data_IF_219078481228
#
_entry.id   IF_219078481228
#
_cell.length_a   1.000
_cell.length_b   1.000
_cell.length_c   1.000
_cell.angle_alpha   90.00
_cell.angle_beta   90.00
_cell.angle_gamma   90.00
#
_symmetry.space_group_name_H-M   'P 1'
#
loop_
_entity.id
_entity.type
_entity.pdbx_description
1 polymer ?
#
# COMPACT_ATOMS: atom_id res chain seq x y z
N UNK A 1 1.95 -42.23 -11.93
CA UNK A 1 2.06 -41.54 -10.65
C UNK A 1 3.05 -40.91 -10.59
N UNK A 2 4.15 -40.68 -10.37
CA UNK A 2 5.39 -40.23 -10.29
C UNK A 2 5.97 -39.01 -11.18
N UNK A 3 5.81 -39.67 -12.55
CA UNK A 3 6.39 -38.83 -13.58
C UNK A 3 4.77 -37.44 -13.51
N UNK A 4 4.08 -37.59 -13.85
CA UNK A 4 2.75 -37.14 -13.90
C UNK A 4 3.45 -35.51 -12.56
N UNK A 5 3.37 -36.23 -11.26
CA UNK A 5 3.56 -35.67 -10.30
C UNK A 5 4.94 -34.19 -10.75
N UNK A 6 6.23 -35.03 -11.13
CA UNK A 6 7.39 -34.53 -11.41
C UNK A 6 6.97 -33.45 -12.60
N UNK A 7 6.02 -33.54 -13.88
CA UNK A 7 5.74 -32.67 -14.65
C UNK A 7 4.52 -31.16 -14.45
N UNK A 8 4.11 -31.80 -12.97
CA UNK A 8 3.04 -30.85 -12.64
C UNK A 8 4.43 -29.62 -12.10
N UNK A 9 4.77 -30.00 -11.52
CA UNK A 9 5.87 -29.05 -10.59
C UNK A 9 6.66 -28.87 -11.36
N UNK A 10 7.47 -29.53 -12.43
CA UNK A 10 7.99 -28.74 -13.62
C UNK A 10 7.14 -27.70 -14.19
N UNK A 11 5.97 -27.65 -14.54
CA UNK A 11 4.98 -26.65 -15.28
C UNK A 11 5.04 -25.48 -14.29
N UNK A 12 4.56 -25.96 -12.63
CA UNK A 12 4.64 -24.76 -12.09
C UNK A 12 6.17 -23.98 -11.73
N UNK A 13 6.84 -24.66 -11.39
CA UNK A 13 8.17 -23.79 -12.17
C UNK A 13 8.27 -22.72 -12.58
N UNK A 14 7.92 -23.20 -14.21
CA UNK A 14 7.91 -22.81 -15.39
C UNK A 14 7.44 -21.32 -15.15
N UNK A 15 5.92 -21.79 -14.89
CA UNK A 15 5.23 -20.75 -14.46
C UNK A 15 5.35 -19.35 -13.19
N UNK A 16 5.79 -20.17 -12.21
CA UNK A 16 6.82 -19.04 -11.96
C UNK A 16 7.62 -18.19 -12.17
N UNK A 17 8.27 -18.34 -12.77
CA UNK A 17 9.43 -18.03 -13.81
C UNK A 17 8.91 -16.54 -14.85
N UNK A 18 7.90 -17.22 -15.84
CA UNK A 18 7.15 -16.32 -16.28
C UNK A 18 6.48 -15.40 -15.93
N UNK A 19 5.72 -15.80 -14.97
CA UNK A 19 4.70 -14.35 -13.94
C UNK A 19 6.03 -13.77 -13.42
N UNK A 20 7.01 -14.01 -12.77
CA UNK A 20 8.32 -13.20 -11.88
C UNK A 20 8.92 -13.05 -13.13
N UNK A 21 9.15 -12.89 -14.22
CA UNK A 21 9.54 -12.65 -15.69
C UNK A 21 9.20 -10.97 -15.84
N UNK A 22 7.49 -11.53 -15.83
CA UNK A 22 6.35 -10.31 -16.39
C UNK A 22 6.48 -8.80 -15.30
N UNK A 23 6.77 -9.57 -14.09
CA UNK A 23 6.54 -8.83 -13.08
C UNK A 23 7.81 -7.48 -12.92
N UNK A 24 8.80 -8.44 -13.17
CA UNK A 24 10.41 -7.44 -13.25
C UNK A 24 9.98 -6.66 -14.62
N UNK A 25 9.00 -7.20 -15.95
CA UNK A 25 9.42 -6.17 -16.96
C UNK A 25 8.81 -5.20 -17.04
N UNK A 26 7.40 -5.22 -16.17
CA UNK A 26 6.31 -4.03 -15.48
C UNK A 26 7.20 -3.24 -15.24
N UNK A 27 8.10 -3.66 -14.39
CA UNK A 27 9.02 -2.32 -13.48
C UNK A 27 10.33 -1.87 -14.96
N UNK A 28 10.80 -2.86 -15.47
CA UNK A 28 12.10 -2.38 -16.89
C UNK A 28 10.98 -1.29 -17.49
N UNK A 29 9.84 -1.62 -18.18
CA UNK A 29 8.70 -0.80 -18.64
C UNK A 29 8.64 0.75 -18.37
N UNK A 30 8.22 0.66 -16.52
CA UNK A 30 8.24 1.74 -15.64
C UNK A 30 9.62 2.80 -15.46
N UNK A 31 10.78 2.35 -16.14
CA UNK A 31 12.19 2.93 -15.64
C UNK A 31 11.93 3.23 -14.11
N UNK A 32 11.72 2.01 -13.50
CA UNK A 32 12.24 1.74 -11.97
C UNK A 32 12.75 -0.11 -12.13
N UNK A 33 14.24 0.81 -10.88
CA UNK A 33 14.66 -0.53 -10.54
C UNK A 33 14.50 -0.94 -8.83
N UNK A 34 14.05 -2.17 -9.72
CA UNK A 34 14.00 -3.32 -8.25
C UNK A 34 15.68 -3.04 -7.16
N UNK A 35 14.94 -3.01 -5.55
CA UNK A 35 15.71 -2.97 -4.57
C UNK A 35 16.70 -4.16 -4.53
N UNK A 36 17.98 -3.70 -4.57
CA UNK A 36 18.90 -5.28 -4.62
C UNK A 36 18.99 -5.70 -3.21
N UNK A 37 19.66 -6.68 -2.93
CA UNK A 37 19.61 -7.83 -1.71
C UNK A 37 20.53 -6.66 -0.87
N UNK A 38 19.60 -6.99 0.51
CA UNK A 38 20.16 -5.96 2.01
C UNK A 38 21.12 -7.02 2.35
N UNK A 39 22.47 -6.60 2.18
CA UNK A 39 23.65 -8.08 3.04
C UNK A 39 24.00 -6.95 4.35
N UNK A 40 24.60 -7.48 4.84
CA UNK A 40 25.55 -7.10 6.15
C UNK A 40 26.16 -6.33 6.12
N UNK A 41 27.08 -7.04 5.11
CA UNK A 41 28.32 -6.00 4.47
C UNK A 41 28.28 -4.55 3.88
N UNK A 42 27.57 -4.09 3.49
CA UNK A 42 27.25 -2.62 2.85
C UNK A 42 27.07 -2.15 3.89
N UNK A 43 27.20 -2.11 5.31
CA UNK A 43 27.34 -1.20 6.58
C UNK A 43 29.01 -0.52 6.55
N UNK A 44 30.08 -1.13 5.89
CA UNK A 44 31.91 -1.33 6.21
C UNK A 44 32.18 -0.44 5.65
N UNK A 45 31.51 0.14 4.11
CA UNK A 45 31.58 1.29 3.23
C UNK A 45 31.16 2.01 2.89
N UNK A 46 31.21 3.14 3.31
CA UNK A 46 30.49 4.40 3.79
C UNK A 46 30.35 4.91 2.54
N UNK A 47 30.40 4.71 1.30
CA UNK A 47 29.68 5.14 0.26
C UNK A 47 28.71 3.96 -0.27
N UNK A 48 27.94 2.83 0.50
CA UNK A 48 26.83 2.41 -0.10
C UNK A 48 25.65 2.30 1.51
N UNK A 49 25.45 3.09 2.17
CA UNK A 49 24.69 2.95 2.68
C UNK A 49 23.15 2.88 2.18
N UNK A 50 22.29 1.86 3.06
CA UNK A 50 21.15 1.62 2.61
C UNK A 50 20.14 2.54 2.55
N UNK A 51 20.45 4.07 2.53
CA UNK A 51 19.66 5.10 2.78
C UNK A 51 19.76 5.87 1.18
N UNK A 52 20.79 5.65 0.43
CA UNK A 52 20.98 6.40 -0.66
C UNK A 52 20.42 5.86 -1.93
N UNK A 53 19.39 5.09 -2.27
CA UNK A 53 18.37 4.54 -3.19
C UNK A 53 18.21 5.82 -4.09
N UNK A 54 18.74 5.86 -4.82
CA UNK A 54 18.57 7.19 -6.06
C UNK A 54 16.69 7.38 -5.71
N UNK A 55 16.17 8.57 -6.13
CA UNK A 55 14.77 8.84 -5.40
C UNK A 55 13.51 8.82 -6.42
N UNK A 56 13.52 7.41 -7.01
CA UNK A 56 12.46 6.87 -7.77
C UNK A 56 10.88 6.98 -7.24
N UNK A 57 11.18 7.66 -5.51
CA UNK A 57 9.84 7.76 -5.59
C UNK A 57 8.48 8.43 -5.79
N UNK A 58 8.60 9.34 -6.95
CA UNK A 58 7.86 9.86 -7.64
C UNK A 58 7.48 9.08 -8.78
N UNK A 59 8.23 8.38 -9.33
CA UNK A 59 7.98 7.49 -10.58
C UNK A 59 7.25 6.28 -9.83
N UNK A 60 7.31 5.51 -8.85
CA UNK A 60 6.49 4.64 -8.21
C UNK A 60 5.02 5.28 -7.75
N UNK A 61 5.11 6.31 -7.08
CA UNK A 61 4.05 7.11 -7.03
C UNK A 61 2.93 7.32 -8.63
N UNK A 62 3.30 7.41 -9.47
CA UNK A 62 2.92 7.50 -10.92
C UNK A 62 2.34 6.31 -11.33
N UNK A 63 2.61 5.09 -10.89
CA UNK A 63 1.88 3.77 -11.03
C UNK A 63 0.84 3.33 -10.30
N UNK A 64 0.25 4.15 -9.45
CA UNK A 64 -1.16 4.12 -9.17
C UNK A 64 -1.75 5.44 -9.61
N UNK A 65 -3.14 4.94 -9.21
CA UNK A 65 -4.36 6.09 -9.37
C UNK A 65 -4.40 7.01 -8.36
N UNK A 66 -5.22 8.43 -7.74
CA UNK A 66 -5.11 9.26 -7.19
C UNK A 66 -5.27 8.48 -5.78
N UNK A 67 -6.43 8.00 -5.75
CA UNK A 67 -7.06 7.07 -4.70
C UNK A 67 -6.06 5.89 -4.58
N UNK A 68 -5.72 5.29 -4.83
CA UNK A 68 -4.57 4.08 -4.43
C UNK A 68 -3.70 4.69 -3.78
N UNK A 69 -3.07 5.75 -4.50
CA UNK A 69 -1.81 6.40 -3.43
C UNK A 69 -2.18 7.04 -2.35
N UNK A 70 -3.43 7.61 -2.43
CA UNK A 70 -4.08 8.26 -1.03
C UNK A 70 -4.19 6.73 0.19
N UNK A 71 -4.48 5.62 -0.54
CA UNK A 71 -4.56 4.47 0.56
C UNK A 71 -2.96 3.95 0.70
N UNK A 72 -2.01 4.07 -0.28
CA UNK A 72 -0.25 3.97 -0.09
C UNK A 72 -0.11 4.67 0.91
N UNK A 73 -0.20 5.98 0.96
CA UNK A 73 -0.06 6.98 1.84
C UNK A 73 0.05 6.52 2.97
N UNK A 74 -1.31 6.03 3.80
CA UNK A 74 -2.38 5.33 4.86
C UNK A 74 -1.44 4.52 5.34
N UNK A 75 -1.01 3.42 4.77
CA UNK A 75 -0.32 2.24 4.70
C UNK A 75 1.26 2.53 5.13
N UNK A 76 1.65 3.44 4.26
CA UNK A 76 3.30 4.38 4.90
C UNK A 76 3.26 4.87 6.31
N UNK A 77 2.00 5.87 6.69
CA UNK A 77 1.99 6.37 7.88
C UNK A 77 1.88 5.29 9.16
N UNK A 78 1.26 4.19 8.85
CA UNK A 78 1.12 2.98 9.73
C UNK A 78 2.52 2.60 10.09
N UNK A 79 3.69 2.08 8.89
CA UNK A 79 4.36 1.65 8.99
C UNK A 79 5.56 2.75 9.24
N UNK A 80 5.79 3.40 8.93
CA UNK A 80 6.65 4.94 9.72
C UNK A 80 6.07 5.30 10.22
N UNK A 81 5.07 5.46 11.02
CA UNK A 81 4.30 6.80 12.08
C UNK A 81 4.53 8.21 11.78
N UNK A 82 4.83 8.94 12.93
CA UNK A 82 5.02 10.16 12.67
C UNK A 82 6.62 10.66 12.24
N UNK A 83 7.02 9.55 11.73
CA UNK A 83 8.50 10.02 11.56
C UNK A 83 8.82 9.67 9.67
N UNK A 84 7.55 9.74 8.93
CA UNK A 84 7.49 10.26 7.41
C UNK A 84 8.11 11.15 7.37
N UNK A 85 8.42 12.63 7.84
CA UNK A 85 9.18 14.01 7.33
C UNK A 85 10.64 13.81 7.98
N UNK A 86 10.77 12.51 8.52
CA UNK A 86 12.54 12.67 8.81
C UNK A 86 13.38 11.83 8.01
N UNK A 87 12.76 12.00 6.75
CA UNK A 87 13.87 10.89 5.54
C UNK A 87 15.01 10.52 5.78
N UNK A 88 16.29 11.61 6.63
CA UNK A 88 17.59 10.93 6.97
C UNK A 88 17.54 10.51 8.24
N UNK A 89 16.83 10.12 8.92
CA UNK A 89 17.10 9.93 10.34
C UNK A 89 17.33 8.15 9.65
N UNK A 90 18.43 7.84 10.50
CA UNK A 90 18.83 6.07 10.30
C UNK A 90 18.23 5.46 11.38
N UNK A 91 17.05 4.22 11.61
CA UNK A 91 16.93 2.87 12.55
C UNK A 91 17.93 1.91 12.23
N UNK A 92 17.90 1.17 13.60
CA UNK A 92 18.02 -0.12 13.23
C UNK A 92 17.13 -0.94 13.46
N UNK A 93 17.00 -1.49 12.53
CA UNK A 93 15.53 -2.66 12.61
C UNK A 93 16.28 -3.77 12.21
N UNK A 94 15.34 -4.94 12.71
CA UNK A 94 16.20 -6.61 12.44
C UNK A 94 15.47 -6.67 11.34
N UNK A 95 16.03 -7.25 10.20
CA UNK A 95 15.67 -7.62 9.28
C UNK A 95 14.60 -8.61 8.89
N UNK A 96 14.60 -9.30 9.75
CA UNK A 96 13.24 -10.21 10.06
C UNK A 96 12.47 -9.37 9.75
N UNK A 97 12.07 -8.50 10.62
CA UNK A 97 10.95 -7.17 10.91
C UNK A 97 10.78 -6.28 9.56
N UNK A 98 11.86 -5.66 8.79
CA UNK A 98 11.82 -5.44 7.03
C UNK A 98 11.65 -6.48 6.36
N UNK A 99 11.32 -7.63 6.59
CA UNK A 99 10.90 -8.40 5.29
C UNK A 99 9.67 -8.67 5.61
N UNK A 100 9.20 -8.71 6.81
CA UNK A 100 7.64 -8.75 6.94
C UNK A 100 6.84 -7.77 6.72
N UNK A 101 7.09 -6.20 6.95
CA UNK A 101 6.97 -5.15 6.40
C UNK A 101 7.00 -5.37 4.98
N UNK A 102 7.67 -5.91 4.23
CA UNK A 102 7.97 -6.21 2.79
C UNK A 102 7.13 -6.89 2.16
N UNK A 103 7.08 -7.99 2.45
CA UNK A 103 5.69 -9.22 2.18
C UNK A 103 4.78 -8.57 2.58
N UNK A 104 4.12 -8.35 3.96
CA UNK A 104 2.86 -7.25 3.87
C UNK A 104 2.21 -6.69 3.20
N UNK A 105 3.84 -5.59 2.66
CA UNK A 105 3.27 -4.34 1.60
C UNK A 105 3.00 -4.71 0.07
N UNK A 106 3.27 -5.78 -0.40
CA UNK A 106 3.42 -6.79 -1.02
C UNK A 106 1.77 -7.47 -1.32
N UNK A 107 1.39 -7.75 -0.28
CA UNK A 107 0.39 -8.49 -0.29
C UNK A 107 -1.15 -7.09 0.57
N UNK A 108 -0.63 -6.71 0.48
CA UNK A 108 -1.58 -5.10 0.45
C UNK A 108 -1.86 -4.55 -1.06
N UNK A 109 -0.51 -4.34 -1.47
CA UNK A 109 -0.52 -3.77 -2.89
C UNK A 109 -1.07 -4.81 -3.95
N UNK A 110 -1.23 -6.31 -4.01
CA UNK A 110 -2.42 -6.99 -4.54
C UNK A 110 -3.29 -7.01 -4.33
N UNK A 111 -3.96 -6.49 -2.83
CA UNK A 111 -5.29 -6.45 -2.92
C UNK A 111 -5.94 -5.04 -2.85
N UNK A 112 -4.87 -3.98 -2.72
CA UNK A 112 -4.91 -2.47 -3.05
C UNK A 112 -5.64 -1.91 -4.54
N UNK A 113 -4.99 -2.73 -5.56
CA UNK A 113 -4.90 -2.90 -7.06
C UNK A 113 -6.38 -3.26 -7.27
N UNK A 114 -7.03 -4.89 -7.10
CA UNK A 114 -8.25 -5.55 -7.32
C UNK A 114 -9.36 -4.20 -6.72
N UNK A 115 -8.81 -3.78 -5.72
CA UNK A 115 -9.89 -2.84 -5.46
C UNK A 115 -10.24 -1.79 -6.11
N UNK A 116 -8.63 -1.19 -6.34
CA UNK A 116 -8.89 0.29 -7.28
C UNK A 116 -9.35 0.07 -8.74
N UNK A 117 -8.96 -1.36 -9.36
CA UNK A 117 -9.64 -1.57 -10.41
C UNK A 117 -11.13 -1.53 -10.53
N UNK A 118 -12.03 -2.34 -9.63
CA UNK A 118 -13.02 -2.35 -9.31
C UNK A 118 -13.66 -0.99 -9.28
N UNK A 119 -13.14 0.06 -8.48
CA UNK A 119 -13.68 0.98 -7.80
C UNK A 119 -13.37 1.97 -9.30
N UNK A 120 -12.60 2.05 -9.93
CA UNK A 120 -12.58 2.74 -11.20
C UNK A 120 -13.62 2.21 -12.24
N UNK A 121 -13.66 0.85 -12.34
CA UNK A 121 -14.83 0.41 -13.36
C UNK A 121 -16.23 1.00 -12.95
N UNK A 122 -16.21 0.93 -11.31
CA UNK A 122 -17.82 1.12 -11.56
C UNK A 122 -17.82 2.66 -11.58
N UNK A 123 -16.76 3.50 -11.22
CA UNK A 123 -17.09 4.99 -11.23
C UNK A 123 -16.95 5.09 -12.98
N UNK A 124 -16.29 4.80 -13.43
CA UNK A 124 -16.51 5.24 -14.37
C UNK A 124 -18.11 4.63 -15.72
N UNK A 125 -18.57 3.60 -15.12
CA UNK A 125 -19.71 3.19 -15.19
C UNK A 125 -20.99 3.95 -14.47
N UNK A 126 -20.32 4.79 -14.09
CA UNK A 126 -21.34 5.96 -13.19
C UNK A 126 -22.51 4.86 -11.63
N UNK A 127 -21.70 3.75 -11.61
CA UNK A 127 -22.98 3.06 -10.50
C UNK A 127 -22.24 2.99 -9.38
N UNK A 128 -21.16 3.84 -8.60
CA UNK A 128 -20.55 3.66 -7.41
C UNK A 128 -21.53 4.42 -6.97
N UNK A 129 -21.96 3.28 -5.52
CA UNK A 129 -22.68 3.95 -4.11
C UNK A 129 -23.00 4.97 -3.64
N UNK A 130 -21.86 5.50 -3.82
CA UNK A 130 -21.37 7.26 -3.34
C UNK A 130 -21.20 8.07 -4.10
N UNK A 131 -21.22 8.13 -5.48
CA UNK A 131 -21.31 9.27 -6.59
C UNK A 131 -21.84 10.87 -6.61
N UNK A 132 -22.82 10.46 -5.55
CA UNK A 132 -23.96 11.94 -5.39
C UNK A 132 -23.62 12.74 -4.70
N UNK A 133 -22.54 13.63 -5.23
CA UNK A 133 -22.31 14.61 -4.85
C UNK A 133 -21.26 15.80 -4.94
N UNK A 134 -20.15 15.43 -5.34
CA UNK A 134 -18.57 15.77 -5.50
C UNK A 134 -18.83 16.15 -6.92
N UNK A 135 -18.71 15.73 -7.86
CA UNK A 135 -18.28 15.40 -9.46
C UNK A 135 -19.75 16.92 -10.13
N UNK A 136 -20.49 17.45 -8.93
CA UNK A 136 -21.10 18.31 -9.84
C UNK A 136 -20.73 19.91 -9.07
N UNK A 137 -19.84 19.87 -8.17
CA UNK A 137 -19.04 20.91 -7.72
C UNK A 137 -18.01 21.24 -8.58
N UNK A 138 -17.21 20.49 -9.21
CA UNK A 138 -16.16 20.81 -10.16
C UNK A 138 -16.59 21.57 -11.62
N UNK A 139 -18.01 21.12 -11.78
CA UNK A 139 -18.41 21.35 -13.11
C UNK A 139 -19.68 22.60 -13.19
N UNK A 140 -19.84 23.14 -11.75
CA UNK A 140 -20.83 24.18 -11.71
C UNK A 140 -20.19 24.98 -11.22
N UNK A 141 -18.69 25.02 -10.45
CA UNK A 141 -18.11 25.89 -10.68
C UNK A 141 -16.91 26.25 -11.59
N UNK A 142 -16.78 25.58 -12.94
CA UNK A 142 -16.66 26.40 -14.12
C UNK A 142 -17.51 26.75 -14.91
N UNK A 143 -18.90 26.53 -14.60
CA UNK A 143 -19.81 26.99 -15.04
C UNK A 143 -20.49 28.79 -14.37
N UNK A 144 -19.82 28.73 -13.46
CA UNK A 144 -20.36 29.58 -12.73
C UNK A 144 -19.42 31.31 -12.71
N UNK A 145 -18.42 30.93 -13.16
CA UNK A 145 -17.22 31.82 -13.15
C UNK A 145 -17.30 32.75 -14.93
N UNK A 146 -18.51 32.36 -15.39
CA UNK A 146 -18.48 33.40 -17.02
C UNK A 146 -19.98 34.12 -16.83
N UNK A 147 -20.63 34.25 -15.93
CA UNK A 147 -21.89 35.28 -16.23
C UNK A 147 -21.77 36.02 -14.54
N UNK A 148 -21.36 37.11 -14.07
CA UNK A 148 -22.06 38.35 -13.69
C UNK A 148 -21.09 39.42 -13.50
N UNK A 149 -21.64 40.64 -14.15
CA UNK A 149 -21.36 41.82 -13.80
C UNK A 149 -21.92 42.85 -12.19
N UNK A 150 -20.17 42.99 -12.14
CA UNK A 150 -20.71 44.79 -11.02
C UNK A 150 -21.72 44.89 -10.35
N UNK A 151 -21.60 45.02 -8.78
CA UNK A 151 -22.32 46.35 -8.05
C UNK A 151 -22.43 45.91 -6.73
N UNK A 152 -21.75 46.16 -5.56
CA UNK A 152 -22.47 47.22 -5.00
C UNK A 152 -22.60 46.72 -3.41
N UNK A 153 -21.84 47.06 -2.12
CA UNK A 153 -22.56 47.60 -0.92
C UNK A 153 -23.56 46.46 0.45
N UNK A 154 -22.52 46.55 1.28
CA UNK A 154 -22.82 46.29 2.58
C UNK A 154 -24.45 46.13 3.19
N UNK A 155 -24.50 45.29 4.49
CA UNK A 155 -24.94 45.53 5.60
C UNK A 155 -24.80 44.76 6.80
N UNK A 156 -24.59 44.55 7.67
CA UNK A 156 -24.25 43.52 9.19
C UNK A 156 -25.62 43.69 9.57
N UNK A 157 -25.66 42.85 10.67
CA UNK A 157 -26.45 42.66 11.97
C UNK A 157 -26.31 41.45 12.50
N UNK A 158 -26.08 41.87 14.08
CA UNK A 158 -25.74 40.42 14.72
C UNK A 158 -26.64 40.36 16.05
N UNK A 159 -26.41 38.98 16.48
CA UNK A 159 -26.63 38.86 18.01
C UNK A 159 -27.43 37.14 17.90
N UNK A 160 -27.32 36.64 18.90
CA UNK A 160 -26.87 35.60 19.99
C UNK A 160 -28.23 35.22 20.64
N UNK A 161 -28.40 33.69 21.14
CA UNK A 161 -29.00 33.53 22.69
C UNK A 161 -28.61 32.13 22.56
N UNK A 162 -28.03 31.87 23.81
CA UNK A 162 -28.42 30.29 24.57
C UNK A 162 -28.87 30.69 25.59
N UNK A 163 -28.67 29.56 26.57
CA UNK A 163 -28.19 28.16 27.09
C UNK A 163 -29.29 27.57 27.56
N UNK A 164 -28.84 26.03 28.54
CA UNK A 164 -28.99 24.96 29.48
C UNK A 164 -29.04 23.88 28.79
N UNK A 165 -27.92 22.46 29.04
CA UNK A 165 -28.01 21.87 30.11
C UNK A 165 -28.87 21.10 30.91
N UNK A 166 -28.26 19.55 30.83
CA UNK A 166 -28.36 18.35 31.86
C UNK A 166 -27.96 17.38 31.51
N UNK A 167 -26.73 16.81 31.94
CA UNK A 167 -26.59 15.45 32.67
C UNK A 167 -26.26 13.99 31.64
N UNK A 168 -25.44 13.15 31.52
CA UNK A 168 -25.63 11.79 31.64
C UNK A 168 -25.59 11.02 32.92
N UNK A 169 -25.74 10.00 33.12
CA UNK A 169 -24.91 8.80 33.18
C UNK A 169 -25.77 7.95 32.51
N UNK A 170 -25.08 6.75 31.78
CA UNK A 170 -23.55 6.45 31.38
C UNK A 170 -23.38 4.89 30.40
N UNK A 171 -23.07 4.98 29.48
CA UNK A 171 -21.70 3.74 29.01
C UNK A 171 -20.87 3.49 28.25
N UNK A 172 -19.76 3.51 28.14
CA UNK A 172 -18.52 2.88 28.17
C UNK A 172 -18.20 3.05 26.34
N UNK A 173 -16.98 4.01 25.94
CA UNK A 173 -16.32 4.05 25.25
C UNK A 173 -15.85 2.42 24.70
N UNK A 174 -14.87 3.11 22.58
CA UNK A 174 -14.11 3.66 22.63
C UNK A 174 -13.91 4.16 21.71
N UNK A 175 -13.50 5.84 21.95
CA UNK A 175 -12.45 6.50 21.26
C UNK A 175 -10.85 6.06 20.95
N UNK A 176 -10.48 5.90 19.84
CA UNK A 176 -8.51 5.70 19.75
C UNK A 176 -8.61 5.59 18.53
N UNK A 177 -7.97 6.99 17.85
CA UNK A 177 -7.08 7.15 16.15
C UNK A 177 -7.86 6.94 15.32
N UNK A 178 -8.20 8.88 14.92
CA UNK A 178 -8.81 8.79 13.25
C UNK A 178 -9.30 10.06 13.11
N UNK A 179 -9.21 10.88 14.28
CA UNK A 179 -9.84 12.47 13.79
C UNK A 179 -8.89 13.63 13.01
N UNK A 180 -8.66 12.92 11.87
CA UNK A 180 -7.30 14.05 11.13
C UNK A 180 -7.28 14.18 9.60
N UNK A 181 -7.69 12.40 8.78
CA UNK A 181 -7.68 12.48 7.83
C UNK A 181 -9.55 11.77 7.00
N UNK A 182 -9.56 13.07 6.40
CA UNK A 182 -10.87 12.81 6.00
C UNK A 182 -10.99 11.66 5.22
N UNK A 183 -11.45 10.34 5.04
CA UNK A 183 -11.58 9.04 4.42
C UNK A 183 -11.56 9.27 3.06
N UNK A 184 -10.68 8.77 1.95
CA UNK A 184 -10.45 8.76 0.81
C UNK A 184 -12.19 8.04 0.36
N UNK A 185 -12.37 8.45 -1.19
CA UNK A 185 -13.49 7.93 -1.53
C UNK A 185 -13.14 6.27 -1.68
N UNK A 186 -12.15 5.92 -2.11
CA UNK A 186 -11.49 4.48 -2.04
C UNK A 186 -11.58 3.53 -0.54
N UNK A 187 -11.72 4.31 0.41
CA UNK A 187 -11.33 3.64 1.63
C UNK A 187 -12.65 3.75 2.00
N UNK A 188 -13.66 4.94 1.60
CA UNK A 188 -15.03 4.48 2.11
C UNK A 188 -15.87 3.34 1.10
N UNK A 189 -15.35 3.38 0.05
CA UNK A 189 -15.39 1.93 -0.91
C UNK A 189 -15.40 1.04 -0.38
N UNK A 190 -14.03 0.28 -0.07
CA UNK A 190 -13.58 -0.75 0.46
C UNK A 190 -14.65 -0.93 1.71
N UNK A 191 -15.02 -0.02 2.84
CA UNK A 191 -15.39 -0.22 3.72
C UNK A 191 -16.98 -0.72 4.16
N UNK A 192 -17.01 -0.75 2.91
CA UNK A 192 -18.82 -0.87 2.26
C UNK A 192 -18.66 -2.58 1.87
N UNK A 193 -17.56 -3.13 2.23
CA UNK A 193 -17.32 -4.84 1.52
C UNK A 193 -18.09 -5.19 2.80
N UNK A 194 -18.90 -6.26 2.74
CA UNK A 194 -18.77 -7.33 2.94
C UNK A 194 -17.34 -8.11 3.53
N UNK A 195 -17.54 -9.10 4.69
CA UNK A 195 -15.92 -9.60 5.49
C UNK A 195 -15.80 -10.93 4.36
N UNK A 196 -16.40 -11.33 3.39
CA UNK A 196 -16.63 -12.49 2.45
C UNK A 196 -16.22 -11.66 1.29
N UNK A 197 -16.73 -10.96 0.46
CA UNK A 197 -15.97 -10.05 -0.43
C UNK A 197 -14.63 -9.37 0.15
N UNK A 198 -14.11 -8.92 1.05
CA UNK A 198 -12.64 -8.13 1.10
C UNK A 198 -11.68 -9.39 1.53
N UNK A 199 -11.93 -10.42 2.18
CA UNK A 199 -11.37 -11.80 1.86
C UNK A 199 -10.94 -12.19 0.99
N UNK A 200 -11.96 -12.18 -0.31
CA UNK A 200 -11.81 -12.60 -1.15
C UNK A 200 -10.81 -11.33 -2.39
N UNK A 201 -11.25 -10.53 -1.62
CA UNK A 201 -9.98 -9.41 -3.10
C UNK A 201 -8.75 -9.80 -1.89
N UNK A 202 -8.37 -9.59 -0.67
CA UNK A 202 -7.31 -10.32 0.29
C UNK A 202 -6.48 -10.90 -0.63
N UNK A 203 -7.42 -11.83 -0.78
CA UNK A 203 -6.71 -13.81 -0.97
C UNK A 203 -5.92 -13.54 -2.34
N UNK A 204 -4.63 -14.03 -1.74
CA UNK A 204 -4.11 -14.16 -3.53
C UNK A 204 -4.15 -15.61 -4.11
N UNK A 205 -4.19 -15.00 -5.47
CA UNK A 205 -5.17 -16.41 -6.32
C UNK A 205 -4.81 -17.78 -6.65
N UNK A 206 -3.54 -17.62 -6.86
CA UNK A 206 -2.68 -18.57 -7.23
C UNK A 206 -1.35 -19.28 -6.23
N UNK A 207 -0.65 -20.68 -5.85
CA UNK A 207 0.45 -20.28 -5.39
C UNK A 207 1.66 -20.56 -5.85
N UNK A 208 1.80 -20.00 -6.49
CA UNK A 208 2.62 -19.64 -7.68
C UNK A 208 2.89 -18.08 -7.64
N UNK A 209 2.03 -17.40 -7.67
CA UNK A 209 2.09 -15.88 -7.07
C UNK A 209 2.81 -15.86 -5.12
N UNK A 210 2.17 -16.55 -4.45
CA UNK A 210 2.67 -16.66 -2.59
C UNK A 210 4.18 -17.40 -3.09
N UNK A 211 4.33 -18.31 -3.67
CA UNK A 211 5.83 -18.46 -3.89
C UNK A 211 6.59 -17.70 -4.45
N UNK A 212 6.60 -16.34 -5.20
CA UNK A 212 7.23 -15.63 -5.92
C UNK A 212 7.37 -14.91 -4.97
N UNK A 213 6.04 -14.58 -3.88
CA UNK A 213 6.71 -13.11 -2.48
C UNK A 213 7.23 -14.01 -2.13
N UNK A 214 7.44 -15.28 -1.55
CA UNK A 214 8.38 -15.45 -0.73
C UNK A 214 9.98 -15.50 -1.44
N UNK A 215 10.21 -16.15 -2.68
CA UNK A 215 11.57 -16.27 -2.91
C UNK A 215 11.71 -14.77 -3.11
N UNK A 216 11.18 -13.55 -3.36
CA UNK A 216 11.63 -12.22 -4.01
C UNK A 216 11.89 -12.09 -2.72
N UNK A 217 11.24 -11.58 -1.57
CA UNK A 217 11.48 -11.61 0.05
C UNK A 217 12.94 -12.09 0.68
N UNK A 218 12.72 -13.29 0.26
CA UNK A 218 14.01 -13.98 0.20
C UNK A 218 15.46 -13.44 -0.26
N UNK A 219 15.09 -12.92 -1.29
CA UNK A 219 16.16 -13.03 -2.24
C UNK A 219 16.77 -11.26 -1.81
N UNK A 220 15.72 -10.64 -0.86
CA UNK A 220 16.19 -9.23 -0.31
C UNK A 220 16.67 -9.17 0.75
N UNK A 221 15.88 -10.31 1.37
CA UNK A 221 16.45 -10.57 3.23
C UNK A 221 17.00 -12.08 3.71
N UNK A 222 17.13 -12.55 2.70
CA UNK A 222 17.70 -13.80 2.73
C UNK A 222 16.37 -14.37 3.84
N UNK A 223 17.00 -15.88 3.53
CA UNK A 223 15.71 -16.42 4.92
C UNK A 223 15.94 -16.53 6.00
N UNK A 224 14.60 -16.22 6.54
CA UNK A 224 14.38 -16.12 8.10
C UNK A 224 14.43 -17.67 9.16
N UNK A 225 15.96 -17.30 9.84
CA UNK A 225 16.27 -18.38 10.78
C UNK A 225 14.66 -18.50 11.67
N UNK A 226 13.68 -18.90 11.82
CA UNK A 226 12.69 -18.68 12.82
C UNK A 226 13.01 -19.94 14.10
N UNK A 227 13.33 -19.19 15.14
CA UNK A 227 13.52 -20.31 16.60
C UNK A 227 12.57 -20.44 16.82
N UNK A 228 11.33 -20.95 17.45
CA UNK A 228 10.45 -20.70 18.61
C UNK A 228 10.84 -21.14 19.64
N UNK A 229 10.27 -20.33 20.84
CA UNK A 229 10.96 -20.57 21.89
C UNK A 229 9.90 -21.55 22.42
N UNK A 230 10.53 -21.91 23.70
CA UNK A 230 8.70 -22.72 24.58
C UNK A 230 7.17 -22.17 24.86
N UNK A 231 8.12 -20.76 24.67
CA UNK A 231 6.79 -19.85 25.40
C UNK A 231 6.22 -19.89 24.13
N UNK A 232 6.37 -20.34 22.73
CA UNK A 232 5.64 -20.38 21.43
C UNK A 232 5.99 -18.41 21.34
N UNK A 233 7.00 -17.40 21.13
CA UNK A 233 7.49 -16.92 20.75
C UNK A 233 8.67 -16.49 19.91
N UNK A 234 8.95 -15.69 19.27
CA UNK A 234 9.94 -15.75 17.88
C UNK A 234 11.36 -15.48 18.58
N UNK A 235 12.17 -16.12 18.93
CA UNK A 235 13.72 -16.08 19.49
C UNK A 235 14.43 -15.49 19.01
N UNK A 236 14.25 -14.19 18.68
CA UNK A 236 15.02 -12.67 18.38
C UNK A 236 16.23 -12.79 18.85
N UNK A 237 17.26 -13.36 19.46
CA UNK A 237 18.25 -13.54 19.39
C UNK A 237 19.30 -13.66 18.83
N UNK A 238 19.05 -14.02 17.54
CA UNK A 238 20.29 -14.56 16.28
C UNK A 238 19.51 -13.48 15.14
N UNK A 239 18.64 -12.77 15.07
CA UNK A 239 18.09 -11.78 14.26
C UNK A 239 19.12 -10.90 13.98
N UNK A 240 19.59 -10.42 12.22
CA UNK A 240 20.28 -9.78 11.64
C UNK A 240 20.13 -8.11 12.16
N UNK A 241 20.47 -7.55 12.19
CA UNK A 241 20.23 -5.95 12.24
C UNK A 241 20.46 -4.89 10.98
N UNK A 242 19.76 -4.28 9.94
CA UNK A 242 19.78 -4.01 9.24
C UNK A 242 19.88 -1.92 10.04
N UNK A 243 21.03 -1.16 9.25
CA UNK A 243 20.93 0.47 9.36
C UNK A 243 20.02 0.33 8.04
N UNK A 244 18.97 1.38 8.42
CA UNK A 244 18.04 1.96 7.31
C UNK A 244 17.50 3.07 7.24
N UNK A 245 17.33 4.10 6.57
CA UNK A 245 16.72 5.08 6.79
C UNK A 245 15.47 5.39 6.59
N UNK A 246 14.38 6.24 6.85
CA UNK A 246 12.81 6.23 6.91
C UNK A 246 12.93 6.54 5.42
N UNK A 247 13.69 7.66 5.07
CA UNK A 247 13.44 7.27 3.34
C UNK A 247 13.66 5.89 2.37
N UNK A 248 14.83 5.34 3.06
CA UNK A 248 15.11 3.87 2.33
C UNK A 248 13.79 3.00 2.63
N UNK A 249 13.23 3.10 3.83
CA UNK A 249 12.18 2.33 4.49
C UNK A 249 10.70 2.75 3.31
N UNK A 250 11.07 4.00 3.04
CA UNK A 250 9.60 4.23 2.62
C UNK A 250 9.94 4.08 1.40
N UNK A 251 10.83 4.03 0.95
CA UNK A 251 10.87 3.66 -0.64
C UNK A 251 10.97 2.26 -0.48
N UNK A 252 11.25 0.90 0.08
CA UNK A 252 11.21 -0.12 0.11
C UNK A 252 9.66 -0.74 0.47
N UNK A 253 8.32 -0.08 0.91
CA UNK A 253 7.69 0.09 1.56
C UNK A 253 6.23 0.02 -0.52
N UNK A 254 7.05 1.37 -0.98
CA UNK A 254 6.31 1.96 -2.12
C UNK A 254 6.81 0.67 -3.25
N UNK A 255 7.69 0.55 -3.16
CA UNK A 255 8.59 -0.78 -3.82
C UNK A 255 7.12 -1.88 -3.79
N UNK A 256 7.64 -2.67 -2.63
CA UNK A 256 6.48 -3.73 -2.42
C UNK A 256 5.47 -3.81 -2.59
N UNK A 257 4.30 -2.32 -2.66
CA UNK A 257 3.20 -2.40 -2.73
C UNK A 257 3.06 -2.53 -4.48
N UNK A 258 3.90 -1.63 -4.74
CA UNK A 258 3.97 -1.53 -6.96
C UNK A 258 4.56 -2.93 -7.51
N UNK A 259 5.12 -3.65 -6.42
CA UNK A 259 5.38 -5.18 -7.32
C UNK A 259 3.99 -6.25 -6.84
N UNK A 260 3.47 -6.03 -5.73
CA UNK A 260 2.21 -6.71 -5.37
C UNK A 260 0.95 -6.04 -6.35
N UNK A 261 0.75 -5.04 -6.93
CA UNK A 261 -0.02 -4.52 -7.69
C UNK A 261 0.46 -5.21 -8.93
N UNK A 262 1.73 -5.08 -9.70
CA UNK A 262 1.92 -5.65 -11.01
C UNK A 262 2.18 -6.96 -11.01
N UNK A 263 1.87 -7.65 -9.36
CA UNK A 263 1.92 -9.58 -9.80
C UNK A 263 0.26 -9.28 -10.33
N UNK A 264 -0.52 -8.92 -9.33
CA UNK A 264 -2.15 -9.03 -9.66
C UNK A 264 -2.33 -8.75 -11.44
N UNK A 265 -1.83 -7.72 -11.61
CA UNK A 265 -2.13 -7.48 -13.00
C UNK A 265 -1.18 -8.55 -14.26
N UNK A 266 -0.39 -9.48 -13.57
CA UNK A 266 0.39 -10.13 -14.66
C UNK A 266 -0.81 -11.66 -14.23
N UNK A 267 -0.97 -12.03 -13.20
CA UNK A 267 -1.85 -12.96 -13.12
C UNK A 267 -3.33 -13.07 -13.73
N UNK A 268 -3.85 -11.74 -13.95
CA UNK A 268 -4.64 -11.35 -14.54
C UNK A 268 -5.18 -11.50 -15.90
N UNK A 269 -3.78 -11.09 -16.53
CA UNK A 269 -3.35 -11.29 -18.08
C UNK A 269 -4.35 -11.90 -18.96
N UNK A 270 -4.45 -13.07 -18.71
CA UNK A 270 -5.14 -14.22 -19.09
C UNK A 270 -6.54 -14.05 -19.11
N UNK A 271 -7.25 -13.74 -17.91
CA UNK A 271 -8.72 -13.64 -17.73
C UNK A 271 -9.18 -12.05 -18.40
N UNK A 272 -8.60 -11.27 -19.47
CA UNK A 272 -9.02 -10.24 -20.45
C UNK A 272 -8.95 -10.14 -21.56
N UNK A 273 -9.06 -11.63 -21.81
CA UNK A 273 -9.06 -11.92 -23.62
C UNK A 273 -10.42 -12.65 -23.62
#
# INVERSE_FOLDING_TARGET
RRIAEVKANERRKALEEILYALVVQKFMDADVSLMPTISPSSATDASTQVGTWPGQEEKLKQLHSPEAYEMIQNHLALILGNRVANSNTVAQISKLRVGQVYAASVMYGYFLKRVDQRFQLEKTMKILPFASDEEKSDIEQSVAEEMRPGGGKASAYAEQTHPEVSSQPGNFSPGGFGHGIKPSRLRTYVMAFDAETLQSYATIRSKEAVTIIEKHTEALFGRPEIVITPQGTIDSSKDELVRISFGGLKRLVLEAVTFGSFLWDVESYVDSR
#
